data_IF_756922183684
#
_entry.id   IF_756922183684
#
_cell.length_a   1.000
_cell.length_b   1.000
_cell.length_c   1.000
_cell.angle_alpha   90.00
_cell.angle_beta   90.00
_cell.angle_gamma   90.00
#
_symmetry.space_group_name_H-M   'P 1'
#
loop_
_entity.id
_entity.type
_entity.pdbx_description
1 polymer ?
#
# COMPACT_ATOMS: atom_id res chain seq x y z
N UNK A 1 -24.16 5.48 64.92
CA UNK A 1 -24.36 4.35 64.14
C UNK A 1 -23.71 5.60 62.71
N UNK A 2 -22.82 5.39 62.08
CA UNK A 2 -23.02 6.40 60.78
C UNK A 2 -23.76 5.89 59.77
N UNK A 3 -24.18 7.31 58.69
CA UNK A 3 -24.61 6.88 57.56
C UNK A 3 -23.86 6.03 56.56
N UNK A 4 -24.36 5.38 55.28
CA UNK A 4 -23.45 4.51 54.76
C UNK A 4 -22.94 5.30 53.54
N UNK A 5 -21.71 5.21 52.91
CA UNK A 5 -20.74 5.73 51.95
C UNK A 5 -21.56 6.45 50.66
N UNK A 6 -21.09 7.92 50.40
CA UNK A 6 -21.11 8.33 49.08
C UNK A 6 -20.09 6.81 48.09
N UNK A 7 -21.58 7.14 47.50
CA UNK A 7 -21.07 6.97 46.09
C UNK A 7 -20.38 7.78 45.27
N UNK A 8 -19.27 7.41 45.15
CA UNK A 8 -18.47 8.33 43.61
C UNK A 8 -18.76 8.73 42.65
N UNK A 9 -19.70 9.17 42.10
CA UNK A 9 -20.52 9.27 41.01
C UNK A 9 -18.92 8.94 39.52
N UNK A 10 -18.42 8.84 38.70
CA UNK A 10 -17.94 9.10 37.55
C UNK A 10 -17.90 10.21 36.79
N UNK A 11 -17.00 11.35 37.57
CA UNK A 11 -17.10 13.03 36.48
C UNK A 11 -16.77 12.65 35.76
N UNK A 12 -17.64 13.61 34.85
CA UNK A 12 -18.18 13.82 33.46
C UNK A 12 -17.13 13.69 32.94
N UNK A 13 -16.82 13.00 31.49
CA UNK A 13 -16.34 13.44 30.32
C UNK A 13 -16.19 14.69 30.02
N UNK A 14 -15.28 15.74 30.54
CA UNK A 14 -14.86 16.88 29.79
C UNK A 14 -14.92 16.39 28.00
N UNK A 15 -15.69 16.86 27.70
CA UNK A 15 -15.73 16.89 26.08
C UNK A 15 -14.72 17.57 25.55
N UNK A 16 -13.56 17.75 25.32
CA UNK A 16 -12.62 18.12 24.25
C UNK A 16 -13.11 18.98 23.58
N UNK A 17 -13.07 20.03 23.66
CA UNK A 17 -13.92 21.19 22.69
C UNK A 17 -12.88 21.49 21.69
N UNK A 18 -12.93 20.35 20.37
CA UNK A 18 -11.47 20.73 19.39
C UNK A 18 -11.91 21.74 18.99
N UNK A 19 -10.76 23.01 18.86
CA UNK A 19 -10.45 23.64 17.90
C UNK A 19 -10.18 23.75 17.04
N UNK A 20 -11.55 23.52 16.28
CA UNK A 20 -11.66 22.81 14.75
C UNK A 20 -10.54 23.64 13.84
N UNK A 21 -9.17 23.53 13.68
CA UNK A 21 -9.25 23.48 12.05
C UNK A 21 -10.08 22.92 11.26
N UNK A 22 -11.21 23.59 10.98
CA UNK A 22 -12.22 23.42 9.97
C UNK A 22 -11.51 23.01 8.58
N UNK A 23 -11.17 21.99 8.44
CA UNK A 23 -11.11 20.95 7.08
C UNK A 23 -11.77 21.30 6.19
N UNK A 24 -12.09 22.33 5.80
CA UNK A 24 -13.15 22.61 4.72
C UNK A 24 -12.98 21.21 3.64
N UNK A 25 -14.51 20.51 4.55
CA UNK A 25 -14.27 18.76 4.14
C UNK A 25 -14.91 18.97 2.49
N UNK A 26 -14.35 19.72 1.77
CA UNK A 26 -14.96 19.57 0.30
C UNK A 26 -14.58 17.41 0.28
N UNK A 27 -15.67 17.37 -0.23
CA UNK A 27 -15.74 16.06 -0.77
C UNK A 27 -15.07 15.17 -1.21
N UNK A 28 -13.94 14.06 -0.55
CA UNK A 28 -12.88 13.63 -1.82
C UNK A 28 -13.62 12.30 -2.37
N UNK A 29 -13.77 11.90 -3.49
CA UNK A 29 -13.62 10.38 -4.27
C UNK A 29 -13.09 9.97 -4.88
N UNK A 30 -11.58 10.63 -4.95
CA UNK A 30 -10.75 10.32 -6.52
C UNK A 30 -9.51 10.70 -5.61
N UNK A 31 -8.50 10.11 -5.65
CA UNK A 31 -7.23 10.63 -5.73
C UNK A 31 -6.50 10.68 -7.12
N UNK A 32 -5.90 11.71 -7.66
CA UNK A 32 -4.43 11.65 -8.92
C UNK A 32 -3.43 11.13 -8.01
N UNK A 33 -2.23 10.47 -8.95
CA UNK A 33 -1.09 9.88 -8.53
C UNK A 33 0.02 10.86 -9.53
N UNK A 34 0.38 12.50 -9.31
CA UNK A 34 1.57 12.55 -10.87
C UNK A 34 2.54 12.26 -10.33
N UNK A 35 3.43 11.71 -11.39
CA UNK A 35 4.95 11.45 -11.47
C UNK A 35 5.71 13.27 -11.78
N UNK A 36 6.51 13.23 -10.81
CA UNK A 36 7.19 14.79 -11.47
C UNK A 36 8.45 14.58 -12.29
N UNK A 37 9.47 15.51 -12.42
CA UNK A 37 10.28 15.24 -13.81
C UNK A 37 11.22 16.47 -13.04
N UNK A 38 11.69 16.33 -12.11
CA UNK A 38 12.29 18.05 -11.57
C UNK A 38 13.95 18.03 -11.91
N UNK A 39 14.54 18.72 -12.45
CA UNK A 39 15.90 19.02 -12.69
C UNK A 39 16.88 18.69 -11.43
N UNK A 40 18.03 18.73 -11.72
CA UNK A 40 19.18 18.10 -11.04
C UNK A 40 18.74 19.08 -9.62
N UNK A 41 18.68 20.61 -9.79
CA UNK A 41 18.50 21.46 -8.85
C UNK A 41 17.35 21.51 -8.01
N UNK A 42 16.37 21.37 -8.76
CA UNK A 42 15.05 21.24 -7.80
C UNK A 42 15.12 19.79 -7.09
N UNK A 43 15.70 19.22 -7.54
CA UNK A 43 15.71 18.02 -7.12
C UNK A 43 16.41 17.49 -5.51
N UNK A 44 17.87 18.27 -5.16
CA UNK A 44 18.68 18.76 -4.13
C UNK A 44 17.23 19.24 -3.31
N UNK A 45 16.69 20.41 -4.07
CA UNK A 45 15.79 21.31 -3.24
C UNK A 45 14.61 20.48 -2.51
N UNK A 46 14.00 19.37 -3.09
CA UNK A 46 12.96 18.27 -2.78
C UNK A 46 13.86 17.43 -1.68
N UNK A 47 15.26 16.78 -2.06
CA UNK A 47 15.80 16.00 -1.20
C UNK A 47 15.85 16.55 0.79
N UNK A 48 16.38 18.05 0.67
CA UNK A 48 16.55 18.52 1.30
C UNK A 48 14.67 18.98 2.17
N UNK A 49 13.93 19.40 1.66
CA UNK A 49 12.72 18.98 1.96
C UNK A 49 11.99 18.17 3.38
N UNK A 50 12.66 16.93 2.33
CA UNK A 50 12.39 15.11 2.89
C UNK A 50 12.87 15.51 4.33
N UNK A 51 14.49 15.81 3.71
CA UNK A 51 15.37 15.09 5.12
C UNK A 51 14.96 16.32 6.10
N UNK A 52 14.90 17.43 5.79
CA UNK A 52 13.94 18.39 6.95
C UNK A 52 13.19 17.98 7.77
N UNK A 53 11.88 17.53 7.39
CA UNK A 53 10.73 17.27 7.88
C UNK A 53 11.00 15.95 8.14
N UNK A 54 12.05 15.09 8.21
CA UNK A 54 12.28 13.66 8.96
C UNK A 54 12.72 14.61 9.96
N UNK A 55 14.07 15.03 10.10
CA UNK A 55 14.72 15.24 10.89
C UNK A 55 13.82 16.10 11.98
N UNK A 56 12.93 17.16 11.51
CA UNK A 56 11.97 17.48 12.89
C UNK A 56 11.55 16.39 13.26
N UNK A 57 10.30 15.82 12.71
CA UNK A 57 9.45 15.18 13.23
C UNK A 57 10.14 13.84 14.18
N UNK A 58 11.53 13.36 13.56
CA UNK A 58 12.09 12.58 14.61
C UNK A 58 12.88 13.10 15.99
N UNK A 59 13.27 15.14 15.30
CA UNK A 59 13.20 15.34 16.65
C UNK A 59 12.17 15.50 17.91
N UNK A 60 11.00 16.13 17.53
CA UNK A 60 9.83 16.05 17.83
C UNK A 60 9.51 14.58 18.65
N UNK A 61 9.26 13.14 18.26
CA UNK A 61 9.39 12.08 18.55
C UNK A 61 10.56 11.79 19.68
N UNK A 62 11.48 12.24 19.62
CA UNK A 62 12.79 11.94 20.39
C UNK A 62 12.52 12.86 21.99
N UNK A 63 12.51 14.08 21.90
CA UNK A 63 12.08 14.96 22.67
C UNK A 63 10.62 14.75 23.51
N UNK A 64 9.60 14.22 22.99
CA UNK A 64 8.24 13.96 23.46
C UNK A 64 8.74 12.26 24.38
N UNK A 65 9.53 11.75 24.28
CA UNK A 65 9.78 10.25 24.80
C UNK A 65 9.51 10.12 26.59
N UNK A 66 10.39 11.26 26.84
CA UNK A 66 10.43 11.04 28.45
C UNK A 66 8.82 11.42 28.97
N UNK A 67 8.19 12.32 28.61
CA UNK A 67 6.86 13.32 28.99
C UNK A 67 5.63 12.29 28.79
N UNK A 68 5.23 11.34 27.24
CA UNK A 68 4.91 10.47 26.96
C UNK A 68 5.10 9.27 27.73
N UNK A 69 6.19 9.00 28.72
CA UNK A 69 6.12 7.75 29.56
C UNK A 69 5.71 8.71 31.01
N UNK A 70 5.82 9.43 31.22
CA UNK A 70 5.61 10.34 32.30
C UNK A 70 4.03 10.43 32.66
N UNK A 71 2.38 10.17 31.60
CA UNK A 71 2.13 9.75 31.14
C UNK A 71 1.53 8.75 31.88
N UNK A 72 2.23 7.74 32.03
CA UNK A 72 2.02 6.27 32.46
C UNK A 72 2.22 6.42 34.25
N UNK A 73 2.75 7.25 34.63
CA UNK A 73 2.65 7.52 36.46
C UNK A 73 2.15 8.40 36.78
N UNK A 74 1.24 9.23 35.88
CA UNK A 74 0.19 9.96 36.61
C UNK A 74 0.11 11.45 36.53
N UNK A 75 1.30 11.48 35.97
CA UNK A 75 0.91 13.14 34.95
C UNK A 75 -0.32 13.41 33.98
N UNK A 76 -1.43 14.35 34.62
CA UNK A 76 -2.40 15.14 33.54
C UNK A 76 -1.86 16.06 32.62
N UNK A 77 -1.10 15.35 31.34
CA UNK A 77 -0.80 16.56 30.15
C UNK A 77 -1.56 16.48 29.01
N UNK A 78 -2.65 16.93 29.06
CA UNK A 78 -3.91 17.20 28.09
C UNK A 78 -2.91 17.16 26.40
N UNK A 79 -3.35 16.26 25.56
CA UNK A 79 -2.55 16.61 24.03
C UNK A 79 -2.54 17.43 23.44
N UNK A 80 -3.41 18.73 23.55
CA UNK A 80 -3.05 19.68 22.99
C UNK A 80 -1.73 20.13 24.14
N UNK A 81 -1.78 20.32 25.53
CA UNK A 81 -0.57 20.68 25.92
C UNK A 81 0.81 20.36 25.73
N UNK A 82 0.67 18.92 25.62
CA UNK A 82 2.16 18.29 24.77
C UNK A 82 2.14 18.51 23.11
N UNK A 83 1.47 19.02 22.69
CA UNK A 83 1.31 19.18 21.43
C UNK A 83 2.40 20.49 20.94
N UNK A 84 1.43 21.14 22.41
CA UNK A 84 2.40 22.70 22.38
C UNK A 84 2.92 23.23 22.67
N UNK A 85 3.83 22.59 24.02
CA UNK A 85 5.07 22.10 24.08
C UNK A 85 5.87 21.90 23.28
N UNK A 86 6.10 21.02 22.10
CA UNK A 86 7.20 20.68 21.34
C UNK A 86 6.78 21.28 20.36
N UNK A 87 5.76 22.47 19.78
CA UNK A 87 5.85 23.26 18.99
C UNK A 87 6.67 23.72 18.29
N UNK A 88 7.71 24.96 19.08
CA UNK A 88 8.54 25.34 19.21
C UNK A 88 9.83 24.66 18.14
N UNK A 89 9.93 23.44 18.38
CA UNK A 89 11.19 22.66 17.86
C UNK A 89 10.33 22.63 16.02
N UNK A 90 9.86 22.69 15.20
CA UNK A 90 9.36 23.05 14.46
C UNK A 90 9.19 24.91 13.65
N UNK A 91 9.18 25.85 14.80
CA UNK A 91 9.13 27.13 14.75
C UNK A 91 10.36 27.47 14.46
N UNK A 92 11.25 28.44 13.02
CA UNK A 92 12.41 28.79 12.75
C UNK A 92 12.70 29.60 13.99
N UNK A 93 12.40 30.09 14.86
CA UNK A 93 13.09 31.60 15.73
C UNK A 93 13.53 30.35 17.14
N UNK A 94 12.56 29.56 17.08
CA UNK A 94 13.21 28.94 18.31
C UNK A 94 13.91 27.05 18.06
N UNK A 95 13.72 26.88 16.74
CA UNK A 95 14.44 25.50 16.67
C UNK A 95 16.04 25.71 16.38
N UNK A 96 16.79 26.55 16.83
CA UNK A 96 18.69 26.56 17.07
C UNK A 96 18.34 25.61 18.57
N UNK A 97 17.67 25.72 19.34
CA UNK A 97 17.56 25.40 20.96
C UNK A 97 17.34 23.52 21.07
N UNK A 98 17.15 23.08 19.75
CA UNK A 98 16.89 21.74 19.82
C UNK A 98 18.16 21.22 19.18
N UNK A 99 18.47 21.46 18.08
CA UNK A 99 19.34 21.21 17.18
C UNK A 99 21.22 21.56 17.83
N UNK A 100 21.79 20.38 18.12
CA UNK A 100 23.33 20.80 18.08
C UNK A 100 24.10 20.75 17.40
N UNK A 101 23.49 20.71 15.72
CA UNK A 101 24.64 20.62 14.69
C UNK A 101 24.23 21.29 13.65
N UNK A 102 25.44 22.26 13.67
CA UNK A 102 25.06 23.72 13.46
C UNK A 102 24.86 23.66 11.81
N UNK A 103 25.11 22.43 11.33
CA UNK A 103 25.78 22.50 9.46
C UNK A 103 24.21 21.82 9.02
N UNK A 104 23.40 21.30 9.89
CA UNK A 104 22.44 20.39 9.63
C UNK A 104 21.27 21.49 10.26
N UNK A 105 21.26 22.19 10.81
CA UNK A 105 19.98 23.23 11.20
C UNK A 105 19.97 24.72 10.56
N UNK A 106 20.47 24.86 9.84
CA UNK A 106 21.14 25.80 8.77
C UNK A 106 20.40 25.42 7.62
N UNK A 107 20.61 23.74 7.21
CA UNK A 107 19.80 23.18 6.11
C UNK A 107 18.12 23.19 6.30
N UNK A 108 18.07 22.80 7.42
CA UNK A 108 16.37 22.94 8.23
C UNK A 108 15.71 24.57 8.44
N UNK A 109 16.54 25.16 8.41
CA UNK A 109 15.66 26.62 8.62
C UNK A 109 16.06 27.49 6.66
N UNK A 110 16.63 27.07 5.60
CA UNK A 110 16.78 26.74 4.61
C UNK A 110 14.74 26.41 3.95
N UNK A 111 14.40 25.53 4.59
CA UNK A 111 13.12 24.60 4.05
C UNK A 111 11.88 26.08 4.49
N UNK A 112 10.88 26.20 3.50
CA UNK A 112 9.47 26.46 3.50
C UNK A 112 9.28 26.11 5.06
N UNK A 113 8.01 26.98 5.78
CA UNK A 113 7.66 26.96 7.22
C UNK A 113 6.52 25.55 6.93
N UNK A 114 5.84 25.54 6.13
CA UNK A 114 4.51 24.71 5.49
C UNK A 114 5.22 23.00 5.94
N UNK A 115 6.61 22.98 5.02
CA UNK A 115 7.66 21.56 5.44
C UNK A 115 7.70 21.33 6.86
N UNK A 116 7.95 22.32 7.88
CA UNK A 116 8.18 22.39 9.28
C UNK A 116 6.73 21.83 10.27
N UNK A 117 5.87 22.90 9.90
CA UNK A 117 4.37 22.52 10.00
C UNK A 117 3.77 21.07 9.47
N UNK A 118 4.01 20.65 8.23
CA UNK A 118 3.56 19.06 8.50
C UNK A 118 4.25 18.38 8.71
N UNK A 119 5.64 18.59 9.52
CA UNK A 119 6.24 17.56 10.46
C UNK A 119 5.99 17.48 11.67
N UNK A 120 5.34 18.93 11.91
CA UNK A 120 4.32 19.18 13.22
C UNK A 120 3.22 18.13 13.38
N UNK A 121 2.60 18.72 12.06
CA UNK A 121 0.66 17.84 12.18
C UNK A 121 0.93 16.34 12.00
N UNK A 122 2.03 15.84 11.54
CA UNK A 122 2.51 14.42 11.44
C UNK A 122 2.76 13.49 12.61
N UNK A 123 3.34 14.56 13.42
CA UNK A 123 3.47 14.40 14.71
C UNK A 123 2.38 14.50 15.76
N UNK A 124 1.46 15.59 15.85
CA UNK A 124 0.08 15.32 16.33
C UNK A 124 -0.78 14.18 15.75
N UNK A 125 -0.94 14.08 14.62
CA UNK A 125 -1.52 12.65 14.40
C UNK A 125 -0.75 11.27 15.01
N UNK A 126 0.40 11.25 15.10
CA UNK A 126 1.16 10.35 15.19
C UNK A 126 1.43 9.82 16.81
N UNK A 127 0.80 10.91 17.88
CA UNK A 127 0.66 10.86 19.15
C UNK A 127 -0.79 10.42 19.54
N UNK A 128 -1.84 11.35 18.71
CA UNK A 128 -3.38 11.03 19.09
C UNK A 128 -3.35 9.37 18.32
N UNK A 129 -2.88 8.74 17.30
CA UNK A 129 -2.78 7.67 17.02
C UNK A 129 -2.54 6.46 17.96
N UNK A 130 -1.31 7.21 18.67
CA UNK A 130 -0.54 6.06 19.81
C UNK A 130 -1.32 5.56 21.39
N UNK A 131 -1.82 7.26 21.27
CA UNK A 131 -3.10 6.92 22.36
C UNK A 131 -4.51 6.82 22.38
N UNK A 132 -4.67 6.75 21.25
CA UNK A 132 -5.94 5.53 21.20
C UNK A 132 -5.62 4.55 20.84
N UNK A 133 -4.55 3.49 20.97
CA UNK A 133 -3.73 2.45 20.65
C UNK A 133 -3.91 2.23 22.03
N UNK A 134 -3.29 2.91 22.39
CA UNK A 134 -3.19 2.64 24.02
C UNK A 134 -4.24 2.45 24.95
N UNK A 135 -5.53 3.41 24.91
CA UNK A 135 -6.55 2.90 25.52
C UNK A 135 -7.04 1.85 24.81
N UNK A 136 -7.47 1.71 23.64
CA UNK A 136 -8.17 0.59 23.19
C UNK A 136 -7.32 -0.89 23.36
N UNK A 137 -6.15 -0.93 24.15
CA UNK A 137 -6.08 -2.54 24.69
C UNK A 137 -6.02 -2.01 25.90
N UNK A 138 -5.41 -1.00 26.86
CA UNK A 138 -6.12 -1.37 27.70
C UNK A 138 -7.14 -1.63 28.42
N UNK A 139 -8.35 -1.70 27.67
CA UNK A 139 -10.02 -1.84 27.82
C UNK A 139 -10.14 -2.91 27.50
N UNK A 140 -8.67 -3.84 26.90
CA UNK A 140 -8.84 -5.07 26.43
C UNK A 140 -8.26 -5.92 27.85
N UNK A 141 -7.91 -5.52 28.72
CA UNK A 141 -7.05 -6.45 29.71
C UNK A 141 -5.82 -6.63 29.32
N UNK A 142 -5.05 -6.25 27.69
CA UNK A 142 -4.18 -6.66 27.11
C UNK A 142 -2.98 -6.04 28.01
N UNK A 143 -1.76 -6.68 28.70
CA UNK A 143 -0.59 -5.94 28.84
C UNK A 143 0.01 -4.90 28.28
N UNK A 144 -0.20 -3.54 28.16
CA UNK A 144 0.39 -2.69 27.37
C UNK A 144 1.22 -1.83 28.25
N UNK A 145 2.35 -1.73 26.96
CA UNK A 145 3.16 -0.33 27.10
C UNK A 145 2.45 0.84 26.57
N UNK A 146 2.57 1.85 26.70
CA UNK A 146 2.61 3.19 25.57
C UNK A 146 3.26 3.10 24.32
N UNK A 147 2.90 3.24 23.21
CA UNK A 147 3.36 2.90 22.12
C UNK A 147 4.74 3.44 21.66
N UNK A 148 5.88 2.97 21.50
CA UNK A 148 6.31 4.04 21.29
C UNK A 148 6.76 4.39 19.74
N UNK A 149 6.85 5.80 19.53
CA UNK A 149 6.09 6.02 17.95
C UNK A 149 7.80 5.70 17.30
N UNK A 150 7.22 5.28 16.03
CA UNK A 150 8.75 5.30 15.08
C UNK A 150 9.20 6.12 14.71
N UNK A 151 10.58 6.14 14.59
CA UNK A 151 11.22 7.47 13.94
C UNK A 151 11.17 7.36 12.21
N UNK A 152 10.76 8.06 11.36
CA UNK A 152 10.59 8.70 10.00
C UNK A 152 12.28 7.55 9.64
N UNK A 153 11.89 6.59 8.57
CA UNK A 153 13.86 6.39 8.19
C UNK A 153 13.89 6.82 6.81
N UNK A 154 15.33 7.32 6.35
CA UNK A 154 15.25 7.60 4.91
C UNK A 154 15.51 6.88 4.34
N UNK A 155 15.34 5.20 4.56
CA UNK A 155 15.13 4.28 3.66
C UNK A 155 13.81 3.37 3.36
N UNK A 156 12.52 4.23 4.23
CA UNK A 156 11.41 3.56 4.35
C UNK A 156 10.98 3.73 2.53
N UNK A 157 10.21 2.83 2.09
CA UNK A 157 9.46 2.64 0.34
C UNK A 157 9.18 3.95 0.40
N UNK A 158 8.26 4.70 0.99
CA UNK A 158 7.99 6.59 0.98
C UNK A 158 8.04 6.90 1.84
N UNK A 159 8.08 8.44 1.31
CA UNK A 159 8.25 9.39 3.08
C UNK A 159 7.18 10.31 1.92
N UNK A 160 6.10 10.79 3.14
CA UNK A 160 4.99 12.22 2.57
C UNK A 160 5.43 13.87 3.03
N UNK A 161 5.04 14.57 2.44
CA UNK A 161 4.97 16.17 3.18
C UNK A 161 3.36 16.14 2.44
N UNK A 162 2.75 16.53 3.43
CA UNK A 162 1.54 17.17 3.50
C UNK A 162 1.75 18.61 3.00
N UNK A 163 1.80 19.56 1.76
CA UNK A 163 1.28 20.59 1.61
C UNK A 163 0.04 21.47 0.96
N UNK A 164 -0.09 22.17 1.81
CA UNK A 164 -1.52 23.21 1.94
C UNK A 164 -2.33 23.98 0.35
N UNK A 165 -3.28 23.57 0.32
CA UNK A 165 -3.31 24.21 -1.50
C UNK A 165 -2.94 25.43 -1.75
N UNK A 166 -3.14 27.00 -0.91
CA UNK A 166 -2.14 28.05 -1.17
C UNK A 166 -1.05 28.14 -1.88
N UNK A 167 -0.40 27.00 -1.52
CA UNK A 167 1.46 27.13 -1.46
C UNK A 167 1.54 26.19 -3.00
N UNK A 168 0.50 25.70 -3.62
CA UNK A 168 0.23 24.82 -4.50
C UNK A 168 -0.59 25.28 -6.27
N UNK A 169 -0.27 25.92 -7.19
CA UNK A 169 -0.93 25.97 -8.68
C UNK A 169 -0.66 25.05 -10.11
N UNK A 170 -1.66 24.73 -10.39
CA UNK A 170 -1.42 24.38 -11.38
C UNK A 170 -0.80 25.42 -12.85
N UNK A 171 -0.06 25.27 -13.53
CA UNK A 171 0.17 26.51 -14.90
C UNK A 171 0.92 25.75 -16.24
N UNK A 172 0.29 26.06 -17.01
CA UNK A 172 0.40 26.01 -18.18
C UNK A 172 0.79 26.79 -19.20
N UNK A 173 2.12 26.71 -19.82
CA UNK A 173 3.12 27.16 -20.47
C UNK A 173 4.04 25.73 -21.47
N UNK A 174 4.29 27.16 -22.91
CA UNK A 174 4.90 26.22 -23.71
C UNK A 174 4.73 25.16 -24.43
N UNK A 175 2.98 24.73 -24.19
CA UNK A 175 2.52 23.34 -24.32
C UNK A 175 3.00 22.49 -22.88
N UNK A 176 3.93 22.81 -22.08
CA UNK A 176 4.34 21.81 -21.06
C UNK A 176 3.55 22.70 -19.72
N UNK A 177 2.60 21.44 -19.06
CA UNK A 177 2.20 21.77 -17.63
C UNK A 177 3.13 21.81 -16.55
N UNK A 178 2.56 22.62 -15.51
CA UNK A 178 3.76 22.36 -14.58
C UNK A 178 3.15 22.82 -13.36
N UNK A 179 3.48 22.66 -12.20
CA UNK A 179 2.97 22.55 -11.08
C UNK A 179 4.02 23.78 -10.33
N UNK A 180 3.51 24.76 -9.73
CA UNK A 180 4.36 25.63 -9.51
C UNK A 180 3.91 25.76 -7.66
N UNK A 181 4.95 25.59 -7.12
CA UNK A 181 4.73 25.96 -5.81
C UNK A 181 4.94 27.47 -5.16
N UNK A 182 4.85 27.58 -4.27
CA UNK A 182 5.35 28.99 -3.49
C UNK A 182 6.36 29.20 -3.36
N UNK A 183 6.83 30.61 -4.02
CA UNK A 183 8.38 31.30 -4.35
C UNK A 183 9.30 30.69 -3.10
N UNK A 184 8.67 30.79 -2.21
CA UNK A 184 9.43 30.33 -0.54
C UNK A 184 10.09 28.81 -0.61
N UNK A 185 9.44 28.13 -1.14
CA UNK A 185 9.67 26.39 -1.32
C UNK A 185 11.09 26.31 -2.42
N UNK A 186 11.10 27.20 -3.53
CA UNK A 186 12.31 26.67 -4.23
C UNK A 186 13.03 27.61 -5.10
N UNK A 187 12.56 28.97 -4.55
CA UNK A 187 13.41 30.38 -4.96
C UNK A 187 12.82 30.18 -6.47
N UNK A 188 11.73 29.95 -6.77
CA UNK A 188 10.97 29.79 -8.39
C UNK A 188 11.02 31.37 -8.37
N UNK A 189 11.10 31.35 -10.16
CA UNK A 189 10.57 32.38 -10.49
C UNK A 189 9.12 32.56 -11.15
N UNK A 190 8.65 33.62 -11.17
CA UNK A 190 7.21 33.74 -11.62
C UNK A 190 6.74 32.52 -12.61
N UNK A 191 7.53 32.35 -13.47
CA UNK A 191 7.17 31.30 -14.41
C UNK A 191 7.71 30.10 -14.18
N UNK A 192 8.67 29.17 -13.25
CA UNK A 192 8.94 28.56 -12.94
C UNK A 192 8.25 27.40 -12.15
N UNK A 193 8.55 26.20 -12.70
CA UNK A 193 7.60 25.28 -11.85
C UNK A 193 8.13 23.59 -12.57
N UNK A 194 7.27 22.55 -11.99
CA UNK A 194 8.20 21.18 -12.30
C UNK A 194 7.23 20.86 -12.92
N UNK A 195 7.59 20.13 -13.95
CA UNK A 195 7.55 19.42 -14.96
C UNK A 195 6.19 18.28 -14.77
N UNK A 196 5.15 18.17 -15.56
CA UNK A 196 4.31 16.93 -15.54
C UNK A 196 3.91 16.85 -16.71
N UNK A 197 3.85 15.12 -16.73
CA UNK A 197 3.38 14.61 -18.10
C UNK A 197 1.52 14.45 -18.02
N UNK A 198 0.94 15.02 -17.03
CA UNK A 198 -0.46 14.78 -17.05
C UNK A 198 -0.85 15.64 -16.44
N UNK A 199 -2.10 16.02 -16.88
CA UNK A 199 -3.30 17.26 -16.70
C UNK A 199 -3.64 17.24 -15.58
N UNK A 200 -3.02 18.33 -14.68
CA UNK A 200 -3.86 18.47 -13.12
C UNK A 200 -4.54 19.62 -13.05
N UNK A 201 -6.00 18.98 -12.72
CA UNK A 201 -7.19 20.16 -12.34
C UNK A 201 -7.02 21.02 -11.33
N UNK A 202 -7.97 21.98 -11.66
CA UNK A 202 -7.63 22.68 -10.33
C UNK A 202 -6.98 22.40 -8.82
N UNK A 203 -5.98 22.45 -8.09
CA UNK A 203 -5.84 22.20 -6.84
C UNK A 203 -6.97 22.69 -5.50
N UNK A 204 -7.96 21.97 -5.47
CA UNK A 204 -8.93 22.62 -4.55
C UNK A 204 -8.52 21.97 -2.90
N UNK A 205 -8.07 20.91 -2.59
CA UNK A 205 -8.09 20.69 -1.48
C UNK A 205 -6.40 20.72 -1.07
N UNK A 206 -5.61 20.49 0.27
CA UNK A 206 -3.85 19.95 0.40
C UNK A 206 -3.63 19.04 -0.38
N UNK A 207 -2.29 18.90 -0.48
CA UNK A 207 -1.84 17.81 -1.68
C UNK A 207 -0.65 17.25 -0.52
N UNK A 208 -0.44 16.01 -1.61
CA UNK A 208 0.52 15.33 -0.99
C UNK A 208 1.61 14.95 -1.71
N UNK A 209 2.65 15.65 -1.38
CA UNK A 209 4.23 15.19 -2.14
C UNK A 209 4.59 13.97 -1.45
N UNK A 210 5.25 13.00 -2.28
CA UNK A 210 5.61 11.56 -2.36
C UNK A 210 6.78 11.54 -2.96
N UNK A 211 8.61 10.79 -1.83
CA UNK A 211 9.39 10.74 -2.41
C UNK A 211 9.56 8.89 -2.21
N UNK A 212 9.57 8.93 -3.04
CA UNK A 212 10.24 7.08 -3.12
C UNK A 212 11.66 6.63 -2.63
N UNK A 213 11.30 5.48 -2.63
CA UNK A 213 13.21 4.86 -1.63
C UNK A 213 14.39 5.34 -3.36
N UNK A 214 13.75 5.07 -3.89
CA UNK A 214 14.38 4.82 -5.65
C UNK A 214 15.20 6.44 -6.06
N UNK A 215 14.52 7.46 -5.20
CA UNK A 215 14.58 9.15 -5.68
C UNK A 215 13.90 9.62 -6.76
N UNK A 216 12.30 9.06 -7.04
CA UNK A 216 11.41 9.62 -7.59
C UNK A 216 9.98 9.68 -7.21
N UNK A 217 10.09 11.31 -7.72
CA UNK A 217 9.12 12.20 -6.61
C UNK A 217 7.35 12.44 -7.24
N UNK A 218 6.23 11.95 -6.62
CA UNK A 218 5.06 12.38 -6.93
C UNK A 218 4.54 13.28 -6.12
N UNK A 219 3.17 13.62 -7.07
CA UNK A 219 2.43 14.53 -6.58
C UNK A 219 1.26 13.70 -6.18
N UNK A 220 0.14 14.28 -5.18
CA UNK A 220 -1.03 12.93 -4.67
C UNK A 220 -2.06 14.35 -4.51
N UNK A 221 -2.56 14.68 -5.28
CA UNK A 221 -3.78 15.37 -5.20
C UNK A 221 -5.17 14.72 -5.25
N UNK A 222 -6.25 15.17 -4.01
CA UNK A 222 -7.40 14.64 -3.53
C UNK A 222 -8.30 15.65 -4.48
N UNK A 223 -9.12 14.79 -5.23
CA UNK A 223 -10.10 15.68 -5.94
C UNK A 223 -11.49 15.18 -5.93
N UNK A 224 -12.71 15.32 -6.39
CA UNK A 224 -14.15 15.49 -6.59
C UNK A 224 -13.61 15.05 -7.75
N UNK A 225 -14.54 14.38 -8.22
CA UNK A 225 -14.59 14.06 -9.24
C UNK A 225 -16.28 12.84 -9.47
N UNK A 226 -17.00 13.19 -10.43
CA UNK A 226 -18.04 12.60 -11.18
C UNK A 226 -17.46 11.14 -11.90
N UNK A 227 -18.19 9.80 -11.60
CA UNK A 227 -18.26 8.97 -12.54
C UNK A 227 -18.85 8.74 -13.07
N UNK A 228 -19.27 8.28 -14.51
CA UNK A 228 -20.38 8.06 -15.61
C UNK A 228 -20.73 6.47 -15.00
N UNK A 229 -22.31 6.82 -15.04
CA UNK A 229 -23.12 5.37 -14.87
C UNK A 229 -22.90 4.59 -15.78
N UNK A 230 -22.97 3.29 -16.03
CA UNK A 230 -22.58 2.36 -16.54
C UNK A 230 -23.35 2.37 -17.93
N UNK A 231 -23.47 2.35 -19.01
CA UNK A 231 -24.12 2.19 -19.92
C UNK A 231 -25.50 0.85 -20.23
N UNK A 232 -24.80 0.25 -19.56
CA UNK A 232 -25.48 -1.67 -19.70
C UNK A 232 -25.70 -2.02 -18.62
N UNK A 233 -26.95 -2.77 -18.06
CA UNK A 233 -27.07 -3.71 -17.42
C UNK A 233 -26.85 -4.84 -17.08
N UNK A 234 -26.01 -5.66 -18.32
CA UNK A 234 -25.16 -6.66 -18.42
C UNK A 234 -24.51 -7.29 -17.65
N UNK A 235 -24.64 -8.53 -17.19
CA UNK A 235 -24.25 -9.40 -16.18
C UNK A 235 -23.11 -10.55 -17.22
N UNK A 236 -21.90 -10.70 -16.41
CA UNK A 236 -20.96 -11.28 -16.80
C UNK A 236 -20.36 -12.87 -15.85
N UNK A 237 -19.84 -13.85 -15.47
CA UNK A 237 -19.28 -14.75 -14.89
C UNK A 237 -17.66 -14.51 -14.99
N UNK A 238 -16.92 -14.83 -14.37
CA UNK A 238 -15.26 -15.06 -14.38
C UNK A 238 -14.99 -15.88 -13.47
N UNK A 239 -14.09 -16.96 -14.67
CA UNK A 239 -13.34 -17.83 -14.12
C UNK A 239 -12.05 -17.00 -13.82
N UNK A 240 -11.17 -16.98 -12.51
CA UNK A 240 -9.56 -16.74 -12.59
C UNK A 240 -9.04 -18.05 -12.56
N UNK A 241 -7.86 -17.83 -12.84
CA UNK A 241 -7.15 -19.00 -13.41
C UNK A 241 -5.57 -18.51 -13.50
N UNK A 242 -4.44 -19.58 -13.40
CA UNK A 242 -3.19 -18.93 -13.57
C UNK A 242 -2.16 -18.98 -14.88
N UNK A 243 -3.08 -19.88 -15.76
CA UNK A 243 -2.68 -20.04 -17.55
C UNK A 243 -3.62 -18.52 -17.66
N UNK A 244 -4.72 -19.02 -17.97
CA UNK A 244 -5.42 -17.69 -18.05
C UNK A 244 -5.55 -17.27 -16.96
N UNK A 245 -5.78 -15.58 -16.98
CA UNK A 245 -5.53 -14.87 -15.55
C UNK A 245 -7.26 -14.67 -14.95
N UNK A 246 -7.72 -14.99 -16.02
CA UNK A 246 -9.75 -14.37 -16.06
C UNK A 246 -10.11 -14.90 -17.58
N UNK A 247 -11.24 -15.85 -17.25
CA UNK A 247 -11.85 -15.91 -18.60
C UNK A 247 -13.39 -15.82 -17.81
N UNK A 248 -13.94 -14.52 -18.60
CA UNK A 248 -15.39 -14.09 -18.82
C UNK A 248 -16.24 -14.90 -19.52
N UNK A 249 -17.62 -14.98 -19.22
CA UNK A 249 -18.88 -15.38 -19.78
C UNK A 249 -19.63 -14.18 -19.27
N UNK A 250 -20.35 -14.36 -20.71
CA UNK A 250 -21.60 -13.23 -20.67
C UNK A 250 -22.98 -14.28 -21.28
N UNK A 251 -24.13 -14.20 -21.01
CA UNK A 251 -25.38 -14.72 -20.95
C UNK A 251 -25.67 -14.41 -22.56
N UNK A 252 -25.46 -13.81 -23.41
CA UNK A 252 -24.84 -13.39 -25.05
C UNK A 252 -24.41 -14.67 -25.76
N UNK A 253 -23.26 -15.68 -24.81
CA UNK A 253 -22.42 -15.87 -25.20
C UNK A 253 -21.44 -15.85 -25.70
N UNK A 254 -21.43 -14.55 -25.16
CA UNK A 254 -19.61 -13.82 -25.23
C UNK A 254 -18.66 -13.96 -24.72
N UNK A 255 -17.42 -14.38 -24.93
CA UNK A 255 -16.38 -14.80 -23.98
C UNK A 255 -15.08 -13.87 -24.60
N UNK A 256 -14.35 -14.03 -23.57
CA UNK A 256 -12.87 -12.98 -23.12
C UNK A 256 -12.18 -13.35 -22.27
N UNK A 257 -10.87 -13.72 -22.62
CA UNK A 257 -9.89 -14.41 -21.75
C UNK A 257 -8.46 -13.61 -21.50
N UNK A 258 -8.07 -13.07 -20.86
CA UNK A 258 -6.89 -12.61 -20.45
C UNK A 258 -5.60 -13.80 -20.75
N UNK A 259 -4.95 -13.83 -21.66
CA UNK A 259 -3.75 -14.94 -22.22
C UNK A 259 -2.59 -14.36 -21.61
N UNK A 260 -1.42 -14.78 -21.49
CA UNK A 260 0.09 -15.14 -21.77
C UNK A 260 0.24 -14.49 -20.47
N UNK A 261 -0.20 -13.66 -19.88
CA UNK A 261 -0.01 -12.32 -18.56
C UNK A 261 1.34 -13.41 -17.53
N UNK A 262 0.78 -14.59 -17.15
CA UNK A 262 2.24 -15.27 -16.45
C UNK A 262 3.49 -15.17 -17.44
N UNK A 263 3.41 -15.96 -18.58
CA UNK A 263 4.49 -15.30 -19.53
C UNK A 263 5.46 -14.21 -19.72
N UNK A 264 4.70 -12.81 -19.84
CA UNK A 264 4.66 -11.64 -19.71
C UNK A 264 5.57 -11.17 -18.43
N UNK A 265 4.91 -11.96 -17.54
CA UNK A 265 5.74 -11.16 -16.05
C UNK A 265 6.86 -11.90 -15.94
N UNK A 266 7.10 -14.04 -15.93
CA UNK A 266 8.20 -14.69 -16.07
C UNK A 266 9.48 -13.94 -15.78
N UNK A 267 9.54 -13.54 -17.42
CA UNK A 267 11.02 -13.15 -17.16
C UNK A 267 11.54 -11.81 -16.63
N UNK A 268 10.13 -11.06 -15.91
CA UNK A 268 11.24 -9.78 -14.68
C UNK A 268 10.96 -10.62 -13.45
N UNK A 269 10.33 -11.72 -12.88
CA UNK A 269 10.65 -12.29 -11.82
C UNK A 269 11.76 -13.24 -11.93
N UNK A 270 12.12 -13.89 -12.85
CA UNK A 270 13.20 -15.23 -12.94
C UNK A 270 14.61 -13.89 -12.76
N UNK A 271 14.40 -12.59 -13.42
CA UNK A 271 15.70 -11.59 -13.37
C UNK A 271 15.67 -11.04 -12.07
N UNK A 272 14.80 -11.05 -11.12
CA UNK A 272 14.83 -10.57 -9.76
C UNK A 272 15.53 -11.91 -8.75
N UNK A 273 14.80 -12.73 -9.03
CA UNK A 273 15.44 -14.42 -8.49
C UNK A 273 16.25 -14.34 -9.00
N UNK A 274 16.88 -14.71 -9.86
CA UNK A 274 18.16 -14.78 -9.85
C UNK A 274 19.39 -13.71 -9.04
N UNK A 275 19.13 -12.52 -9.59
CA UNK A 275 19.96 -11.00 -8.30
C UNK A 275 19.49 -11.50 -7.16
N UNK A 276 18.48 -11.96 -6.68
CA UNK A 276 18.45 -12.21 -5.18
C UNK A 276 19.15 -13.46 -4.69
N UNK A 277 19.56 -14.59 -5.40
CA UNK A 277 19.77 -15.72 -5.20
C UNK A 277 21.46 -15.35 -5.08
N UNK A 278 22.05 -14.36 -5.93
CA UNK A 278 23.52 -14.06 -5.84
C UNK A 278 23.40 -13.20 -4.45
N UNK A 279 22.63 -12.19 -4.14
CA UNK A 279 22.89 -11.67 -2.85
C UNK A 279 22.54 -11.91 -2.00
N UNK A 280 21.58 -13.79 -1.48
CA UNK A 280 21.94 -14.45 -0.57
C UNK A 280 23.23 -14.73 -0.65
N UNK A 281 23.32 -15.43 -1.37
CA UNK A 281 24.70 -15.98 -1.33
C UNK A 281 26.03 -15.59 -1.11
N UNK A 282 26.10 -14.20 -1.23
CA UNK A 282 26.81 -13.30 -0.84
C UNK A 282 27.18 -12.89 0.69
N UNK A 283 25.64 -12.62 1.05
CA UNK A 283 25.69 -12.08 2.23
C UNK A 283 25.61 -13.34 3.26
N UNK A 284 25.31 -14.77 2.93
CA UNK A 284 26.18 -15.85 3.60
C UNK A 284 27.54 -15.81 3.66
N UNK A 285 28.49 -15.90 2.90
CA UNK A 285 29.76 -15.71 2.94
C UNK A 285 30.02 -14.84 3.79
N UNK A 286 29.35 -13.20 3.85
CA UNK A 286 29.74 -12.23 4.64
C UNK A 286 28.97 -12.52 6.05
N UNK A 287 27.89 -13.28 6.50
CA UNK A 287 28.20 -13.56 7.72
C UNK A 287 29.20 -14.75 8.52
N UNK A 288 29.51 -15.89 7.57
CA UNK A 288 30.84 -16.82 8.32
C UNK A 288 31.74 -15.56 8.34
N UNK A 289 32.49 -15.08 7.39
CA UNK A 289 33.46 -14.11 7.62
C UNK A 289 33.73 -13.10 8.89
N UNK A 290 32.19 -13.26 9.34
CA UNK A 290 32.14 -11.53 10.55
C UNK A 290 31.06 -12.36 11.63
N UNK A 291 31.22 -13.35 12.04
CA UNK A 291 30.43 -14.34 12.88
C UNK A 291 30.40 -13.46 14.21
N UNK A 292 30.66 -12.93 14.86
CA UNK A 292 31.12 -11.52 15.95
C UNK A 292 30.57 -10.37 15.34
N UNK A 293 29.11 -9.89 15.68
CA UNK A 293 28.91 -8.47 15.32
C UNK A 293 29.34 -7.54 16.39
N UNK A 294 30.77 -7.51 16.74
CA UNK A 294 31.08 -6.57 17.50
C UNK A 294 31.07 -5.16 16.58
N UNK A 295 30.12 -4.14 17.35
CA UNK A 295 29.91 -2.76 17.01
C UNK A 295 31.15 -2.11 17.38
N UNK A 296 32.37 -2.11 17.16
CA UNK A 296 33.42 -1.53 17.77
C UNK A 296 32.54 -0.09 17.19
N UNK A 297 32.52 0.97 18.08
CA UNK A 297 32.32 2.30 18.08
C UNK A 297 33.88 3.09 17.71
N UNK A 298 34.29 2.25 16.41
CA UNK A 298 35.36 3.20 15.94
C UNK A 298 35.63 4.37 15.66
N UNK A 299 36.64 5.35 16.28
CA UNK A 299 37.09 6.26 16.41
C UNK A 299 36.46 7.36 15.06
N UNK A 300 35.89 8.33 16.08
CA UNK A 300 35.39 10.06 15.19
C UNK A 300 37.36 10.27 14.38
N UNK A 301 36.73 10.14 13.05
CA UNK A 301 38.06 10.54 12.62
C UNK A 301 37.94 9.89 10.85
N UNK A 302 37.94 9.11 10.98
CA UNK A 302 37.78 8.42 9.52
C UNK A 302 36.88 7.45 8.53
N UNK A 303 35.98 8.06 7.52
CA UNK A 303 35.11 7.38 7.21
C UNK A 303 35.84 6.74 6.46
N UNK A 304 35.70 5.25 6.97
CA UNK A 304 36.54 3.66 6.07
C UNK A 304 35.67 3.84 5.19
N UNK A 305 36.08 3.79 4.04
CA UNK A 305 35.54 3.82 2.35
C UNK A 305 34.72 2.03 2.62
N UNK A 306 33.41 2.26 2.21
CA UNK A 306 32.40 0.88 2.05
C UNK A 306 33.83 0.15 1.46
N UNK A 307 33.78 -1.26 1.35
CA UNK A 307 34.34 -2.08 0.66
C UNK A 307 33.28 -2.38 -1.09
N UNK A 308 34.43 -2.59 -2.07
CA UNK A 308 33.49 -2.92 -3.24
C UNK A 308 32.52 -4.12 -3.60
N UNK A 309 32.64 -4.85 -2.24
CA UNK A 309 31.69 -6.24 -2.32
C UNK A 309 30.60 -4.82 -1.53
N UNK A 310 30.79 -4.27 -0.40
CA UNK A 310 29.81 -3.60 0.14
C UNK A 310 28.39 -2.80 -1.03
N UNK A 311 29.60 -2.24 -1.86
CA UNK A 311 28.96 -1.29 -2.63
C UNK A 311 28.29 -2.25 -3.90
N UNK A 312 29.05 -2.98 -4.46
CA UNK A 312 28.11 -4.06 -5.13
C UNK A 312 26.93 -4.90 -4.82
N UNK A 313 26.70 -5.51 -3.79
CA UNK A 313 25.47 -5.97 -2.46
C UNK A 313 24.59 -4.73 -2.87
N UNK A 314 25.19 -3.05 -2.47
CA UNK A 314 24.24 -1.97 -2.19
C UNK A 314 23.61 -2.26 -3.47
N UNK A 315 24.38 -1.72 -4.96
CA UNK A 315 24.07 -1.80 -5.97
C UNK A 315 22.43 -2.84 -6.05
N UNK A 316 23.04 -3.88 -6.38
CA UNK A 316 22.59 -5.11 -6.42
C UNK A 316 20.88 -5.19 -6.18
N UNK A 317 20.86 -4.83 -4.54
CA UNK A 317 19.82 -4.85 -4.01
C UNK A 317 18.86 -3.19 -4.29
N UNK A 318 19.88 -2.25 -4.69
CA UNK A 318 18.80 -1.28 -5.62
C UNK A 318 18.09 -1.80 -6.72
N UNK A 319 19.17 -2.46 -7.57
CA UNK A 319 18.59 -3.29 -9.16
C UNK A 319 17.02 -4.12 -8.88
N UNK A 320 17.30 -5.02 -7.96
CA UNK A 320 16.17 -6.23 -7.54
C UNK A 320 15.32 -5.48 -6.94
N UNK A 321 14.95 -3.97 -6.43
CA UNK A 321 13.93 -3.03 -5.91
C UNK A 321 13.37 -2.10 -7.12
N UNK A 322 14.11 -1.92 -8.10
CA UNK A 322 13.90 -1.17 -9.35
C UNK A 322 12.97 -2.37 -10.49
N UNK A 323 13.57 -3.35 -10.45
CA UNK A 323 13.30 -4.30 -11.43
C UNK A 323 11.88 -4.88 -11.09
N UNK A 324 11.80 -5.49 -9.57
CA UNK A 324 10.56 -5.78 -8.93
C UNK A 324 9.05 -4.53 -9.01
N UNK A 325 9.88 -3.65 -8.86
CA UNK A 325 8.90 -2.00 -9.13
C UNK A 325 8.04 -2.43 -10.06
N UNK A 326 9.03 -2.12 -11.04
CA UNK A 326 8.66 -2.47 -12.78
C UNK A 326 7.67 -3.47 -13.03
N UNK A 327 7.86 -4.66 -12.17
CA UNK A 327 6.78 -6.13 -12.86
C UNK A 327 5.60 -5.68 -11.85
N UNK A 328 5.47 -5.07 -10.58
CA UNK A 328 4.60 -4.46 -9.92
C UNK A 328 4.15 -3.44 -10.62
N UNK A 329 4.54 -2.84 -11.29
CA UNK A 329 3.20 -1.84 -12.12
C UNK A 329 2.74 -2.62 -13.47
N UNK A 330 3.48 -3.32 -14.10
CA UNK A 330 3.42 -3.99 -15.38
C UNK A 330 1.37 -4.75 -14.97
N UNK A 331 1.91 -5.01 -13.86
CA UNK A 331 0.70 -5.91 -13.18
C UNK A 331 -0.54 -5.11 -12.62
N UNK A 332 0.13 -4.13 -12.26
CA UNK A 332 -0.99 -2.81 -12.13
C UNK A 332 -1.45 -2.48 -12.96
N UNK A 333 -0.68 -2.06 -13.97
CA UNK A 333 -1.47 -1.55 -15.09
C UNK A 333 -2.33 -2.38 -16.21
N UNK A 334 -2.17 -3.84 -15.96
CA UNK A 334 -3.47 -4.72 -16.40
C UNK A 334 -4.53 -5.16 -15.90
N UNK A 335 -4.37 -5.11 -14.24
CA UNK A 335 -5.17 -4.73 -13.33
C UNK A 335 -6.27 -3.70 -13.43
N UNK A 336 -5.88 -2.42 -13.66
CA UNK A 336 -6.67 -1.41 -13.76
C UNK A 336 -7.29 -1.34 -15.32
N UNK A 337 -6.39 -1.72 -16.06
CA UNK A 337 -7.60 -1.64 -17.49
C UNK A 337 -8.02 -2.72 -17.65
N UNK A 338 -8.21 -3.73 -17.09
CA UNK A 338 -9.11 -5.01 -17.06
C UNK A 338 -10.01 -4.62 -16.29
N UNK A 339 -10.27 -4.23 -14.95
CA UNK A 339 -10.87 -3.77 -14.32
C UNK A 339 -11.70 -2.85 -14.42
N UNK A 340 -11.31 -1.77 -15.21
CA UNK A 340 -12.25 -0.48 -15.86
C UNK A 340 -12.97 -0.85 -16.97
N UNK A 341 -12.74 -1.79 -18.06
CA UNK A 341 -13.26 -2.29 -18.85
C UNK A 341 -14.21 -3.19 -18.41
N UNK A 342 -13.96 -4.22 -17.40
CA UNK A 342 -15.30 -4.95 -17.05
C UNK A 342 -16.12 -4.37 -16.26
N UNK A 343 -16.09 -2.92 -15.09
CA UNK A 343 -17.12 -2.35 -14.51
C UNK A 343 -17.88 -1.55 -15.40
N UNK A 344 -17.10 -0.79 -16.71
CA UNK A 344 -17.56 0.12 -18.20
C UNK A 344 -19.08 -1.19 -18.83
N UNK A 345 -18.74 -2.06 -19.02
CA UNK A 345 -19.31 -2.96 -19.95
C UNK A 345 -20.74 -3.62 -19.17
N UNK A 346 -20.12 -3.95 -17.95
CA UNK A 346 -20.75 -4.71 -16.96
C UNK A 346 -22.06 -3.81 -15.49
N UNK A 347 -22.60 -3.95 -15.61
CA UNK A 347 -23.77 -3.69 -13.87
C UNK A 347 -23.09 -4.76 -13.06
N UNK A 348 -23.68 -6.50 -13.41
CA UNK A 348 -23.21 -6.95 -12.04
C UNK A 348 -22.47 -8.16 -12.33
N UNK A 349 -21.23 -8.52 -11.97
CA UNK A 349 -20.27 -9.41 -11.78
C UNK A 349 -20.08 -10.34 -11.05
N UNK A 350 -20.31 -12.03 -11.57
CA UNK A 350 -19.62 -12.68 -10.60
C UNK A 350 -18.44 -13.73 -10.32
N UNK A 351 -18.05 -13.63 -9.48
CA UNK A 351 -16.49 -13.62 -9.06
C UNK A 351 -16.26 -14.77 -8.04
N UNK A 352 -15.72 -16.04 -8.28
CA UNK A 352 -15.43 -17.10 -7.09
C UNK A 352 -14.37 -16.43 -6.18
N UNK A 353 -14.19 -16.89 -4.90
CA UNK A 353 -13.18 -16.86 -4.24
C UNK A 353 -11.99 -17.64 -4.31
N UNK A 354 -10.76 -16.79 -4.78
CA UNK A 354 -9.76 -17.36 -5.30
C UNK A 354 -8.86 -17.35 -4.27
N UNK A 355 -8.88 -18.12 -3.32
CA UNK A 355 -7.85 -17.68 -2.36
C UNK A 355 -6.39 -18.37 -2.25
N UNK A 356 -5.66 -17.32 -3.17
CA UNK A 356 -4.16 -17.54 -3.33
C UNK A 356 -3.36 -17.80 -2.54
N UNK A 357 -3.58 -17.03 -1.13
CA UNK A 357 -2.87 -17.54 0.10
C UNK A 357 -3.16 -19.16 0.75
N UNK A 358 -3.89 -19.61 0.59
CA UNK A 358 -4.19 -21.17 1.26
C UNK A 358 -3.54 -22.03 0.22
N UNK A 359 -3.93 -21.85 -1.12
CA UNK A 359 -3.35 -22.40 -2.37
C UNK A 359 -1.25 -22.88 -2.27
N UNK A 360 -0.77 -21.25 -1.58
CA UNK A 360 0.56 -21.38 -2.10
C UNK A 360 1.24 -21.78 -0.52
N UNK A 361 0.45 -21.80 0.36
CA UNK A 361 1.13 -22.07 1.20
C UNK A 361 1.36 -23.82 1.41
N UNK A 362 2.79 -23.57 1.92
CA UNK A 362 3.98 -24.60 1.67
C UNK A 362 3.94 -25.78 2.51
N UNK A 363 3.01 -25.93 3.63
CA UNK A 363 2.75 -26.66 4.68
C UNK A 363 1.52 -26.61 5.26
N UNK A 364 0.43 -27.77 4.59
CA UNK A 364 -0.90 -27.41 5.45
C UNK A 364 -0.46 -28.90 6.81
N UNK A 365 -1.15 -28.07 7.42
CA UNK A 365 -1.60 -29.15 9.26
C UNK A 365 -2.89 -30.17 8.60
N UNK A 366 -2.47 -31.03 8.75
CA UNK A 366 -3.46 -32.22 9.07
C UNK A 366 -3.86 -32.41 10.08
N UNK A 367 -4.93 -32.07 10.59
CA UNK A 367 -5.93 -32.52 11.33
C UNK A 367 -6.41 -33.68 11.02
N UNK A 368 -6.28 -34.62 11.89
CA UNK A 368 -6.75 -36.18 11.42
C UNK A 368 -8.65 -35.79 12.45
N UNK A 369 -9.69 -36.31 11.29
CA UNK A 369 -10.82 -36.21 11.92
C UNK A 369 -11.36 -36.86 12.90
N UNK A 370 -9.76 -37.54 13.75
CA UNK A 370 -9.99 -38.81 15.03
C UNK A 370 -8.99 -37.89 16.10
N UNK A 371 -8.40 -36.47 16.03
CA UNK A 371 -7.38 -36.34 16.89
C UNK A 371 -7.79 -36.27 18.32
N UNK A 372 -6.94 -37.11 18.69
CA UNK A 372 -6.39 -37.12 20.80
C UNK A 372 -5.40 -35.95 20.14
N UNK A 373 -5.31 -35.55 21.84
CA UNK A 373 -4.17 -34.60 21.93
C UNK A 373 -3.11 -35.14 22.13
N UNK A 374 -2.12 -36.51 21.84
CA UNK A 374 -1.55 -37.15 21.90
C UNK A 374 -0.53 -37.55 20.48
N UNK A 375 -1.73 -37.10 19.96
CA UNK A 375 -1.42 -37.46 18.01
C UNK A 375 -0.62 -36.34 17.28
N UNK A 376 0.61 -36.10 16.96
CA UNK A 376 1.38 -34.82 16.40
C UNK A 376 0.80 -34.67 15.09
N UNK A 377 0.67 -33.31 14.87
CA UNK A 377 -0.31 -32.83 13.70
C UNK A 377 0.65 -33.69 12.74
N UNK A 378 0.24 -33.87 11.55
CA UNK A 378 1.85 -34.27 10.51
C UNK A 378 1.52 -33.17 9.54
N UNK A 379 2.40 -32.54 8.82
CA UNK A 379 2.84 -31.36 7.85
C UNK A 379 2.20 -32.04 6.39
N UNK A 380 1.78 -31.98 5.46
CA UNK A 380 1.18 -32.40 4.09
C UNK A 380 1.94 -31.40 3.38
N UNK A 381 2.68 -31.64 2.25
CA UNK A 381 3.64 -30.39 1.18
C UNK A 381 2.32 -30.25 0.67
N UNK A 382 2.61 -28.76 -0.20
CA UNK A 382 1.38 -28.70 -1.08
C UNK A 382 1.42 -29.27 -2.22
N UNK A 383 0.58 -29.60 -2.51
CA UNK A 383 0.50 -30.40 -4.12
C UNK A 383 0.92 -29.28 -5.61
N UNK A 384 0.49 -28.27 -5.76
CA UNK A 384 0.90 -26.92 -6.35
C UNK A 384 2.53 -27.18 -6.92
N UNK A 385 2.82 -26.78 -7.74
CA UNK A 385 4.32 -26.94 -8.01
C UNK A 385 4.91 -25.30 -7.68
N UNK A 386 6.01 -25.35 -7.13
CA UNK A 386 6.52 -23.62 -6.97
C UNK A 386 6.57 -22.86 -8.01
N UNK A 387 6.92 -23.08 -9.27
CA UNK A 387 6.55 -22.36 -10.63
C UNK A 387 5.16 -22.00 -10.23
N UNK A 388 4.24 -22.63 -10.36
CA UNK A 388 2.75 -22.13 -10.28
C UNK A 388 2.62 -21.39 -9.21
N UNK A 389 2.61 -21.48 -8.09
CA UNK A 389 2.50 -20.88 -7.49
C UNK A 389 3.37 -19.34 -7.09
N UNK A 390 4.22 -19.37 -7.95
CA UNK A 390 5.17 -17.99 -7.67
C UNK A 390 4.58 -17.19 -8.85
N UNK A 391 3.61 -17.87 -10.07
CA UNK A 391 2.93 -17.02 -11.15
C UNK A 391 1.15 -16.79 -10.20
N UNK A 392 0.99 -17.15 -9.58
CA UNK A 392 -0.49 -16.68 -8.52
C UNK A 392 0.28 -15.72 -7.69
N UNK A 393 0.77 -15.52 -6.95
CA UNK A 393 1.28 -14.58 -5.88
C UNK A 393 2.26 -13.28 -7.18
N UNK A 394 2.30 -13.27 -8.31
CA UNK A 394 2.56 -12.32 -9.29
C UNK A 394 1.68 -11.60 -9.92
N UNK A 395 0.31 -12.78 -10.08
CA UNK A 395 -0.70 -12.02 -11.15
C UNK A 395 -1.97 -11.15 -9.56
N UNK A 396 -1.43 -11.43 -8.30
CA UNK A 396 -1.89 -10.76 -7.53
C UNK A 396 -3.53 -10.53 -7.49
N UNK A 397 -4.60 -12.19 -8.32
CA UNK A 397 -5.83 -11.93 -7.99
C UNK A 397 -6.84 -11.41 -6.73
N UNK A 398 -6.31 -11.51 -5.80
CA UNK A 398 -6.86 -10.64 -4.60
C UNK A 398 -6.79 -8.98 -4.74
N UNK A 399 -5.93 -8.49 -5.21
CA UNK A 399 -5.82 -7.19 -5.54
C UNK A 399 -6.97 -6.70 -6.99
N UNK A 400 -6.95 -7.72 -7.98
CA UNK A 400 -7.72 -7.74 -8.99
C UNK A 400 -9.44 -7.53 -8.52
N UNK A 401 -9.43 -8.24 -7.81
CA UNK A 401 -11.07 -8.60 -6.96
C UNK A 401 -11.16 -7.18 -6.61
N UNK A 402 -10.18 -6.56 -5.69
CA UNK A 402 -10.78 -5.42 -4.98
C UNK A 402 -10.37 -4.00 -6.09
N UNK A 403 -10.09 -3.94 -6.85
CA UNK A 403 -10.13 -3.24 -7.76
C UNK A 403 -11.38 -3.08 -8.58
N UNK A 404 -11.73 -4.25 -8.99
CA UNK A 404 -13.22 -4.71 -9.54
C UNK A 404 -14.12 -4.13 -9.08
N UNK A 405 -14.43 -4.68 -7.66
CA UNK A 405 -15.61 -4.73 -6.31
C UNK A 405 -15.67 -2.93 -6.43
N UNK A 406 -14.27 -2.17 -6.24
CA UNK A 406 -14.37 -1.26 -6.12
C UNK A 406 -14.94 0.21 -7.39
N UNK A 407 -14.60 -0.70 -8.41
CA UNK A 407 -14.98 0.35 -9.52
C UNK A 407 -16.34 0.25 -10.10
N UNK A 408 -17.07 -1.14 -9.83
CA UNK A 408 -18.03 -1.48 -9.94
C UNK A 408 -19.61 -0.47 -9.06
N UNK A 409 -19.05 -0.58 -7.64
CA UNK A 409 -19.97 -0.31 -6.44
C UNK A 409 -19.57 1.40 -7.06
N UNK A 410 -18.12 2.07 -7.59
CA UNK A 410 -18.51 3.15 -8.06
C UNK A 410 -19.15 3.93 -9.06
N UNK A 411 -19.55 2.61 -9.84
CA UNK A 411 -20.24 3.07 -11.02
C UNK A 411 -21.81 2.28 -10.89
N UNK A 412 -21.79 2.28 -9.66
CA UNK A 412 -23.64 1.87 -9.43
C UNK A 412 -24.12 0.40 -9.73
N UNK A 413 -22.82 -0.65 -9.93
CA UNK A 413 -23.01 -2.13 -10.25
C UNK A 413 -22.35 -2.49 -9.27
N UNK A 414 -22.30 -4.14 -9.04
CA UNK A 414 -22.35 -5.02 -8.09
C UNK A 414 -21.00 -6.22 -8.52
N UNK A 415 -20.22 -5.98 -7.55
CA UNK A 415 -19.41 -7.39 -7.21
C UNK A 415 -20.06 -8.66 -6.45
N UNK A 416 -20.65 -9.85 -6.78
CA UNK A 416 -20.97 -10.88 -6.21
C UNK A 416 -19.77 -11.93 -6.10
N UNK A 417 -19.53 -12.15 -4.54
CA UNK A 417 -19.01 -13.64 -4.23
C UNK A 417 -19.49 -15.09 -4.54
N UNK A 418 -19.11 -15.83 -5.48
CA UNK A 418 -20.10 -17.28 -5.23
C UNK A 418 -19.33 -18.12 -5.24
N UNK A 419 -19.50 -19.08 -5.21
CA UNK A 419 -19.36 -20.55 -4.97
C UNK A 419 -18.78 -20.85 -6.75
N UNK A 420 -17.67 -22.02 -6.47
CA UNK A 420 -16.78 -22.69 -8.09
C UNK A 420 -17.14 -24.05 -7.71
N UNK A 421 -17.59 -25.13 -6.73
CA UNK A 421 -17.51 -26.39 -7.06
C UNK A 421 -17.94 -26.72 -8.11
N UNK A 422 -17.29 -27.95 -8.21
CA UNK A 422 -17.38 -28.83 -9.73
C UNK A 422 -17.60 -27.84 -10.80
N UNK A 423 -17.58 -26.82 -10.94
CA UNK A 423 -17.99 -26.02 -12.71
C UNK A 423 -17.19 -26.61 -13.45
N UNK A 424 -15.34 -26.47 -13.44
CA UNK A 424 -14.48 -27.01 -13.86
C UNK A 424 -14.78 -28.68 -14.11
N UNK A 425 -15.29 -29.33 -13.41
CA UNK A 425 -15.53 -30.87 -14.00
C UNK A 425 -16.87 -30.85 -14.60
N UNK A 426 -17.82 -30.28 -14.48
CA UNK A 426 -19.31 -30.29 -15.45
C UNK A 426 -19.17 -29.40 -16.91
N UNK A 427 -19.71 -30.49 -17.33
CA UNK A 427 -19.98 -30.02 -19.05
C UNK A 427 -21.30 -29.28 -18.78
N UNK A 428 -21.40 -27.75 -19.51
CA UNK A 428 -21.46 -26.95 -19.79
C UNK A 428 -23.36 -27.07 -20.73
N UNK A 429 -23.26 -28.08 -21.42
CA UNK A 429 -24.03 -28.44 -22.77
C UNK A 429 -25.14 -29.19 -22.18
N UNK A 430 -24.42 -30.22 -21.16
CA UNK A 430 -25.73 -31.39 -20.58
C UNK A 430 -25.05 -32.00 -19.41
N UNK A 431 -24.38 -31.29 -18.40
CA UNK A 431 -24.54 -31.18 -16.79
C UNK A 431 -23.77 -32.15 -16.09
N UNK A 432 -23.20 -33.20 -17.08
CA UNK A 432 -22.29 -34.39 -17.17
C UNK A 432 -20.96 -34.18 -16.36
N UNK A 433 -20.37 -35.21 -15.07
CA UNK A 433 -19.98 -34.50 -14.43
C UNK A 433 -18.53 -35.31 -14.81
N UNK A 434 -17.53 -34.52 -15.20
CA UNK A 434 -16.41 -35.90 -15.20
C UNK A 434 -15.30 -35.76 -14.01
N UNK A 435 -15.07 -36.62 -13.58
CA UNK A 435 -14.21 -37.19 -12.38
C UNK A 435 -12.83 -36.54 -12.64
N UNK A 436 -12.28 -37.17 -13.34
CA UNK A 436 -11.21 -37.10 -14.35
C UNK A 436 -10.21 -35.90 -14.63
N UNK A 437 -10.64 -34.86 -14.18
CA UNK A 437 -10.68 -33.50 -15.64
C UNK A 437 -8.99 -33.75 -16.08
N UNK A 438 -7.75 -33.86 -15.47
CA UNK A 438 -6.81 -33.48 -15.53
C UNK A 438 -6.05 -32.54 -15.94
N UNK A 439 -5.16 -32.38 -16.93
CA UNK A 439 -4.44 -31.05 -16.97
C UNK A 439 -5.12 -30.08 -18.61
N UNK A 440 -5.78 -30.81 -19.00
CA UNK A 440 -5.62 -30.38 -20.65
C UNK A 440 -6.75 -29.32 -20.87
N UNK A 441 -6.41 -28.22 -21.85
CA UNK A 441 -6.83 -27.49 -22.56
C UNK A 441 -8.46 -27.15 -22.82
N UNK A 442 -8.40 -28.48 -23.87
CA UNK A 442 -10.03 -28.77 -24.16
C UNK A 442 -10.83 -29.58 -22.58
N UNK A 443 -12.00 -29.64 -22.86
CA UNK A 443 -12.83 -29.66 -21.89
C UNK A 443 -13.59 -30.58 -23.03
N UNK A 444 -13.73 -32.34 -23.24
CA UNK A 444 -14.01 -33.29 -23.66
C UNK A 444 -15.52 -33.90 -23.18
N UNK A 445 -16.55 -33.68 -23.18
CA UNK A 445 -17.92 -34.80 -22.71
C UNK A 445 -17.70 -36.13 -23.21
N UNK A 446 -17.97 -37.02 -22.34
CA UNK A 446 -18.29 -38.29 -22.43
C UNK A 446 -19.86 -38.54 -23.25
N UNK A 447 -20.51 -37.93 -22.46
CA UNK A 447 -21.93 -38.08 -22.85
C UNK A 447 -22.68 -37.58 -24.01
N UNK A 448 -22.57 -35.68 -24.16
CA UNK A 448 -23.00 -35.38 -25.13
C UNK A 448 -22.13 -35.12 -26.54
N UNK A 449 -20.49 -35.78 -26.02
CA UNK A 449 -19.10 -35.51 -27.19
C UNK A 449 -19.22 -33.57 -27.39
N UNK A 450 -19.81 -32.83 -26.34
CA UNK A 450 -19.37 -31.42 -26.74
C UNK A 450 -17.47 -31.24 -26.75
N UNK A 451 -17.14 -30.51 -26.96
CA UNK A 451 -15.67 -29.60 -27.02
C UNK A 451 -16.17 -28.40 -26.83
N UNK A 452 -15.29 -28.18 -25.55
CA UNK A 452 -15.07 -26.87 -24.81
C UNK A 452 -13.89 -26.38 -24.46
N UNK A 453 -13.72 -24.98 -24.70
CA UNK A 453 -12.83 -24.19 -24.17
C UNK A 453 -12.84 -24.59 -22.40
N UNK A 454 -11.73 -25.60 -21.96
CA UNK A 454 -11.63 -25.91 -20.44
C UNK A 454 -12.33 -24.54 -19.24
N UNK A 455 -11.28 -23.48 -19.67
CA UNK A 455 -11.59 -22.22 -18.67
C UNK A 455 -13.20 -21.39 -19.12
N UNK A 456 -13.42 -21.64 -20.44
CA UNK A 456 -14.33 -20.98 -20.61
C UNK A 456 -15.92 -21.75 -20.34
N UNK A 457 -15.85 -22.99 -20.35
CA UNK A 457 -16.75 -24.50 -19.75
C UNK A 457 -16.86 -23.91 -18.08
N UNK A 458 -15.48 -23.80 -17.75
CA UNK A 458 -15.69 -23.04 -16.48
C UNK A 458 -16.63 -21.97 -15.93
N UNK A 459 -16.32 -20.58 -16.67
CA UNK A 459 -17.41 -19.35 -16.31
C UNK A 459 -18.15 -19.66 -17.18
N UNK A 460 -18.48 -20.56 -17.55
CA UNK A 460 -20.22 -20.96 -18.26
C UNK A 460 -21.06 -21.51 -16.92
N UNK A 461 -20.46 -22.34 -16.34
CA UNK A 461 -20.83 -23.64 -15.50
C UNK A 461 -20.56 -21.85 -14.43
N UNK A 462 -20.01 -21.31 -14.13
CA UNK A 462 -19.78 -20.58 -12.47
C UNK A 462 -21.02 -19.70 -12.89
N UNK A 463 -21.26 -18.76 -14.31
CA UNK A 463 -22.55 -18.23 -14.80
C UNK A 463 -24.04 -18.92 -14.60
N UNK A 464 -24.51 -20.11 -14.70
CA UNK A 464 -25.21 -21.03 -14.73
C UNK A 464 -25.76 -21.38 -13.33
N UNK A 465 -24.64 -21.52 -12.28
CA UNK A 465 -24.87 -21.99 -10.76
C UNK A 465 -25.11 -20.63 -10.25
N UNK A 466 -24.43 -19.80 -10.32
CA UNK A 466 -24.97 -18.59 -9.85
C UNK A 466 -25.80 -17.15 -10.26
N UNK A 467 -26.30 -17.40 -11.36
CA UNK A 467 -27.29 -16.58 -11.89
C UNK A 467 -28.43 -15.69 -10.62
N UNK A 468 -28.78 -16.60 -9.86
CA UNK A 468 -29.65 -16.38 -8.84
C UNK A 468 -29.37 -15.67 -7.73
N UNK A 469 -27.89 -15.49 -7.89
CA UNK A 469 -27.16 -14.69 -6.81
C UNK A 469 -27.16 -13.02 -7.53
N UNK A 470 -27.53 -12.72 -8.72
CA UNK A 470 -27.32 -11.22 -8.89
C UNK A 470 -28.94 -10.85 -9.19
N UNK A 471 -28.79 -9.42 -8.88
CA UNK A 471 -29.72 -8.76 -8.34
C UNK A 471 -31.06 -8.23 -9.39
#
# INVERSE_FOLDING_TARGET
MPPPANTVEPDEEMADTDDEDEEDSTPVNSILKLRLFPTSSQKEKLDQLFASNRAIYNKLVACSKADRLGITTGKRISLSALCFEYRPIAILTSMSKYFKNNKALARHCQVHDEVRDSAYRDFKKAVKSSRALFFAMKGKGEETKYPDMKFKSKFAPSNTIEIRNRHVRAIDRDGKRLVRFHKTFFGFKKNEGIVLHETLSEVATSIRLQRLREGEFYIIVHRLREFPQPECTRSCAIDPGVRNFVTVYDPNDRTFSVKDSSNVLKKKFEAVDKMKSKVQVMDKACKVRHPTKVRTKAKKGSKSCKTAEHRFRYRMRRRIRYTSRKATCVVNDMLHKLSSWLASKNQNVLLPSFQTSEMVRRYELKVASDATPETPATFQSRKIRSPTARAMMAQAHYKFKMLLKYKLERAGGCLTTCEEEYTSKTCSSCGEIKENLGGSDVFRCLSCHARHDRDVNGARNIFHKNVALLP
#
